data_IF_108974438146
#
_entry.id   IF_108974438146
#
_cell.length_a   1.000
_cell.length_b   1.000
_cell.length_c   1.000
_cell.angle_alpha   90.00
_cell.angle_beta   90.00
_cell.angle_gamma   90.00
#
_symmetry.space_group_name_H-M   'P 1'
#
loop_
_entity.id
_entity.type
_entity.pdbx_description
1 polymer ?
#
# COMPACT_ATOMS: atom_id res chain seq x y z
N UNK A 1 19.09 15.77 17.73
CA UNK A 1 18.84 16.77 16.73
C UNK A 1 17.60 16.19 16.13
N UNK A 2 16.55 16.46 16.04
CA UNK A 2 15.68 15.63 14.99
C UNK A 2 16.00 16.52 13.54
N UNK A 3 16.25 15.48 12.94
CA UNK A 3 16.50 15.77 10.99
C UNK A 3 15.12 16.41 10.53
N UNK A 4 14.06 17.04 10.64
CA UNK A 4 13.55 17.89 9.51
C UNK A 4 13.97 17.69 8.38
N UNK A 5 13.76 17.04 7.73
CA UNK A 5 13.56 15.97 6.11
C UNK A 5 12.76 17.23 5.20
N UNK A 6 13.10 18.56 4.85
CA UNK A 6 12.52 19.23 3.58
C UNK A 6 10.85 18.17 3.00
N UNK A 7 9.72 19.12 3.19
CA UNK A 7 8.86 18.37 2.56
C UNK A 7 8.87 18.57 1.10
N UNK A 8 8.46 17.55 0.26
CA UNK A 8 8.50 18.04 -0.94
C UNK A 8 7.49 18.93 -1.20
N UNK A 9 7.38 19.74 -2.36
CA UNK A 9 6.38 20.30 -3.01
C UNK A 9 5.37 19.62 -3.30
N UNK A 10 5.37 18.58 -3.49
CA UNK A 10 4.10 17.45 -3.92
C UNK A 10 3.36 17.30 -2.77
N UNK A 11 4.06 17.21 -1.65
CA UNK A 11 3.58 16.85 -0.25
C UNK A 11 2.92 17.74 0.79
N UNK A 12 2.70 18.52 -0.42
CA UNK A 12 1.95 20.24 0.18
C UNK A 12 0.51 19.60 1.12
N UNK A 13 -0.03 19.06 -0.01
CA UNK A 13 -1.23 19.40 0.13
C UNK A 13 -1.65 17.29 0.51
N UNK A 14 -1.17 17.00 0.74
CA UNK A 14 -1.14 15.65 1.32
C UNK A 14 -2.00 15.34 3.11
N UNK A 15 -1.64 16.58 3.61
CA UNK A 15 -2.83 16.52 5.08
C UNK A 15 -4.19 16.64 4.16
N UNK A 16 -4.45 17.66 3.53
CA UNK A 16 -5.95 17.77 3.16
C UNK A 16 -6.53 16.61 2.49
N UNK A 17 -5.74 15.89 1.60
CA UNK A 17 -6.41 14.84 0.76
C UNK A 17 -6.02 13.59 1.64
N UNK A 18 -5.46 13.67 2.61
CA UNK A 18 -5.88 12.74 3.78
C UNK A 18 -7.02 12.78 4.42
N UNK A 19 -7.19 13.89 4.57
CA UNK A 19 -8.79 13.85 5.73
C UNK A 19 -9.67 13.60 4.76
N UNK A 20 -9.73 14.07 3.84
CA UNK A 20 -10.97 14.08 2.31
C UNK A 20 -10.90 12.98 2.35
N UNK A 21 -10.45 12.00 1.89
CA UNK A 21 -10.18 10.81 1.52
C UNK A 21 -9.91 9.72 2.45
N UNK A 22 -10.13 10.18 3.89
CA UNK A 22 -10.03 9.06 5.08
C UNK A 22 -11.13 8.17 4.52
N UNK A 23 -11.35 7.08 4.27
CA UNK A 23 -11.87 6.11 3.73
C UNK A 23 -13.53 5.77 4.97
N UNK A 24 -14.24 6.96 4.16
CA UNK A 24 -15.83 7.17 4.29
C UNK A 24 -16.27 6.32 3.58
N UNK A 25 -16.49 5.51 3.18
CA UNK A 25 -16.54 4.24 2.58
C UNK A 25 -16.77 2.54 3.57
N UNK A 26 -17.88 1.79 3.29
CA UNK A 26 -18.21 0.52 4.14
C UNK A 26 -17.66 -0.42 3.48
N UNK A 27 -15.89 0.08 2.86
CA UNK A 27 -15.20 -1.15 2.50
C UNK A 27 -14.91 -1.98 3.91
N UNK A 28 -14.55 -3.47 3.62
CA UNK A 28 -13.58 -4.20 5.01
C UNK A 28 -12.22 -4.39 4.14
N UNK A 29 -11.50 -4.41 4.53
CA UNK A 29 -10.06 -4.42 3.79
C UNK A 29 -9.44 -5.57 4.69
N UNK A 30 -9.25 -6.98 4.37
CA UNK A 30 -7.62 -7.62 5.44
C UNK A 30 -6.61 -7.48 4.65
N UNK A 31 -5.66 -7.00 5.29
CA UNK A 31 -4.25 -6.40 5.10
C UNK A 31 -3.09 -7.60 5.87
N UNK A 32 -2.54 -8.74 5.22
CA UNK A 32 -1.37 -9.67 5.92
C UNK A 32 0.12 -9.05 5.29
N UNK A 33 0.99 -8.38 6.29
CA UNK A 33 2.42 -8.20 5.86
C UNK A 33 3.15 -9.09 6.22
N UNK A 34 3.83 -9.66 6.18
CA UNK A 34 5.09 -10.06 6.43
C UNK A 34 6.40 -10.00 5.56
N UNK A 35 7.49 -9.69 6.49
CA UNK A 35 8.72 -8.52 6.69
C UNK A 35 9.93 -9.72 7.07
N UNK A 36 10.82 -9.99 6.19
CA UNK A 36 12.06 -10.67 6.41
C UNK A 36 12.82 -10.13 6.86
N UNK A 37 14.10 -10.68 7.60
CA UNK A 37 15.27 -10.24 7.89
C UNK A 37 16.37 -9.35 6.69
N UNK A 38 16.05 -10.22 5.83
CA UNK A 38 16.86 -10.04 4.49
C UNK A 38 16.04 -9.06 3.55
N UNK A 39 15.01 -8.12 3.69
CA UNK A 39 14.70 -6.67 2.91
C UNK A 39 13.57 -7.46 2.17
N UNK A 40 13.08 -8.24 2.68
CA UNK A 40 11.94 -8.94 1.43
C UNK A 40 10.48 -8.46 2.00
N UNK A 41 9.82 -7.85 1.91
CA UNK A 41 8.52 -7.89 2.34
C UNK A 41 6.94 -8.05 1.60
N UNK A 42 6.36 -9.30 1.66
CA UNK A 42 5.27 -9.62 1.01
C UNK A 42 4.12 -9.07 1.89
N UNK A 43 3.24 -8.28 0.80
CA UNK A 43 1.94 -7.96 1.66
C UNK A 43 0.58 -8.36 1.02
N UNK A 44 -0.19 -9.19 1.42
CA UNK A 44 -1.45 -9.75 0.70
C UNK A 44 -2.17 -8.85 1.05
N UNK A 45 -3.44 -8.38 0.68
CA UNK A 45 -4.77 -7.36 0.60
C UNK A 45 -5.59 -7.86 -0.02
N UNK A 46 -6.96 -7.87 0.52
CA UNK A 46 -8.07 -8.41 0.09
C UNK A 46 -9.59 -7.45 0.69
N UNK A 47 -9.95 -7.28 -0.54
CA UNK A 47 -10.90 -5.98 0.16
C UNK A 47 -12.10 -6.12 -0.90
N UNK A 48 -13.16 -6.42 0.47
CA UNK A 48 -14.58 -6.60 -0.16
C UNK A 48 -15.11 -5.18 0.03
N UNK A 49 -15.77 -4.80 -1.19
CA UNK A 49 -16.90 -3.63 -1.47
C UNK A 49 -17.80 -4.31 -1.63
N UNK A 50 -19.03 -3.56 -0.77
CA UNK A 50 -20.57 -3.91 -1.21
C UNK A 50 -21.07 -2.81 -2.00
N UNK A 51 -21.75 -3.07 -2.92
CA UNK A 51 -22.74 -2.04 -3.54
C UNK A 51 -24.19 -2.45 -3.51
N UNK A 52 -25.06 -1.70 -3.43
CA UNK A 52 -26.61 -2.04 -3.56
C UNK A 52 -26.84 -3.69 -3.82
N UNK A 53 -26.57 -4.42 -2.66
CA UNK A 53 -26.66 -5.71 -2.74
C UNK A 53 -25.37 -6.58 -3.47
N UNK A 54 -24.62 -5.87 -4.05
CA UNK A 54 -23.69 -6.60 -5.08
C UNK A 54 -22.13 -6.67 -4.01
N UNK A 55 -21.82 -7.86 -3.75
CA UNK A 55 -20.15 -7.56 -3.26
C UNK A 55 -18.80 -8.31 -4.15
N UNK A 56 -18.34 -7.07 -4.08
CA UNK A 56 -17.01 -7.50 -5.10
C UNK A 56 -16.25 -7.83 -4.01
N UNK A 57 -14.95 -8.87 -4.21
CA UNK A 57 -13.64 -9.53 -3.74
C UNK A 57 -12.71 -8.78 -4.67
N UNK A 58 -11.93 -8.26 -4.25
CA UNK A 58 -10.26 -7.60 -4.86
C UNK A 58 -9.53 -8.18 -3.92
N UNK A 59 -8.70 -8.92 -4.71
CA UNK A 59 -7.04 -9.88 -4.09
C UNK A 59 -5.87 -9.26 -5.01
N UNK A 60 -5.44 -8.56 -4.15
CA UNK A 60 -3.59 -7.64 -4.09
C UNK A 60 -2.80 -8.44 -3.39
N UNK A 61 -1.79 -9.13 -4.58
CA UNK A 61 -0.44 -9.26 -4.19
C UNK A 61 0.71 -8.48 -4.09
N UNK A 62 1.55 -7.76 -2.87
CA UNK A 62 2.62 -7.06 -3.49
C UNK A 62 3.91 -7.34 -2.43
N UNK A 63 4.66 -7.58 -3.48
CA UNK A 63 6.41 -7.75 -2.84
C UNK A 63 6.92 -6.25 -2.94
N UNK A 64 7.74 -6.10 -2.15
CA UNK A 64 9.11 -5.06 -2.01
C UNK A 64 10.21 -6.23 -1.41
N UNK A 65 11.36 -5.34 -2.08
CA UNK A 65 12.84 -5.71 -1.41
C UNK A 65 13.60 -4.52 -1.33
N UNK A 66 14.63 -5.01 -0.32
CA UNK A 66 14.92 -3.36 0.18
C UNK A 66 16.95 -4.15 0.32
N UNK A 67 17.30 -3.82 -0.84
CA UNK A 67 18.95 -4.04 0.15
C UNK A 67 19.68 -3.28 0.68
N UNK A 68 20.05 -3.60 1.95
CA UNK A 68 20.61 -2.68 3.08
C UNK A 68 21.57 -2.10 2.70
N UNK A 69 22.52 -2.77 1.99
CA UNK A 69 23.98 -2.51 2.16
C UNK A 69 23.97 -1.75 0.52
N UNK A 70 23.36 -1.56 -0.39
CA UNK A 70 23.94 -0.72 -1.84
C UNK A 70 22.62 -0.07 -1.49
N UNK A 71 21.75 0.19 -0.59
CA UNK A 71 20.63 1.32 -1.08
C UNK A 71 19.63 0.62 -2.11
N UNK A 72 19.68 -0.37 -3.14
CA UNK A 72 18.75 -0.80 -4.30
C UNK A 72 17.15 -1.28 -3.18
N UNK A 73 16.31 -0.46 -3.82
CA UNK A 73 14.87 -1.43 -3.36
C UNK A 73 14.34 -1.44 -4.95
N UNK A 74 13.10 -2.77 -4.72
CA UNK A 74 12.46 -2.65 -5.51
C UNK A 74 10.75 -2.72 -4.68
N UNK A 75 10.45 -0.64 -4.96
CA UNK A 75 9.71 -0.71 -4.01
C UNK A 75 7.93 -1.31 -4.09
N UNK A 76 7.88 -1.99 -5.30
CA UNK A 76 6.43 -2.24 -5.55
C UNK A 76 6.98 -3.23 -7.27
N UNK A 77 6.97 -4.85 -6.87
CA UNK A 77 6.08 -5.83 -7.73
C UNK A 77 4.53 -6.03 -7.15
N UNK A 78 3.32 -6.15 -8.11
CA UNK A 78 2.67 -6.25 -7.69
C UNK A 78 1.93 -7.05 -8.63
N UNK A 79 1.12 -8.06 -8.56
CA UNK A 79 0.00 -9.22 -8.98
C UNK A 79 -1.39 -8.62 -8.54
N UNK A 80 -2.25 -8.71 -9.25
CA UNK A 80 -3.79 -7.89 -9.39
C UNK A 80 -4.54 -9.27 -9.90
N UNK A 81 -5.61 -9.61 -8.94
CA UNK A 81 -6.78 -10.83 -9.65
C UNK A 81 -7.16 -10.50 -11.41
N UNK A 82 -6.90 -9.29 -12.16
CA UNK A 82 -7.40 -9.67 -13.14
C UNK A 82 -5.87 -9.80 -13.96
N UNK A 83 -4.63 -10.28 -13.54
CA UNK A 83 -3.82 -10.74 -14.48
C UNK A 83 -2.88 -9.46 -14.69
N UNK A 84 -2.77 -8.14 -14.50
CA UNK A 84 -2.01 -7.24 -14.75
C UNK A 84 -0.86 -7.12 -13.58
N UNK A 85 0.20 -6.92 -13.96
CA UNK A 85 1.25 -6.49 -13.58
C UNK A 85 1.45 -5.09 -13.34
#
# INVERSE_FOLDING_TARGET
MSKTTPAFFKDFNKPADTILNDDYSLKRTLKVKHVTPDGVAVTTENELTGKDGKFDLKAKISGKYKHAATGFSVDKLQLKETGGL
#
